data_IF_529288964695
#
_entry.id   IF_529288964695
#
_cell.length_a   1.000
_cell.length_b   1.000
_cell.length_c   1.000
_cell.angle_alpha   90.00
_cell.angle_beta   90.00
_cell.angle_gamma   90.00
#
_symmetry.space_group_name_H-M   'P 1'
#
loop_
_entity.id
_entity.type
_entity.pdbx_description
1 polymer ?
#
# COMPACT_ATOMS: atom_id res chain seq x y z
N UNK A 1 -50.42 17.82 16.15
CA UNK A 1 -51.22 17.17 16.92
C UNK A 1 -49.87 16.15 17.55
N UNK A 2 -49.94 15.61 18.20
CA UNK A 2 -48.86 14.79 19.32
C UNK A 2 -48.99 13.60 18.95
N UNK A 3 -48.57 12.71 18.03
CA UNK A 3 -48.22 10.92 17.74
C UNK A 3 -47.15 10.54 18.66
N UNK A 4 -47.74 9.50 19.27
CA UNK A 4 -46.82 8.52 20.32
C UNK A 4 -46.09 7.88 19.12
N UNK A 5 -45.14 7.38 19.54
CA UNK A 5 -43.99 6.78 19.19
C UNK A 5 -44.84 5.09 18.49
N UNK A 6 -45.78 4.58 19.11
CA UNK A 6 -46.36 3.48 18.84
C UNK A 6 -47.36 3.86 17.50
N UNK A 7 -48.16 5.29 17.74
CA UNK A 7 -48.53 4.98 16.74
C UNK A 7 -48.18 5.53 15.31
N UNK A 8 -47.18 6.49 15.70
CA UNK A 8 -46.22 6.74 14.38
C UNK A 8 -45.97 5.66 13.70
N UNK A 9 -45.53 4.07 14.29
CA UNK A 9 -45.28 3.06 13.71
C UNK A 9 -46.53 2.67 12.60
N UNK A 10 -47.61 2.67 13.08
CA UNK A 10 -48.85 1.77 12.80
C UNK A 10 -49.01 2.58 11.51
N UNK A 11 -48.84 4.28 11.88
CA UNK A 11 -48.71 5.22 10.59
C UNK A 11 -48.05 4.83 9.40
N UNK A 12 -46.61 4.70 9.89
CA UNK A 12 -45.79 4.35 8.50
C UNK A 12 -45.63 3.27 7.87
N UNK A 13 -46.23 1.74 8.45
CA UNK A 13 -46.22 0.88 8.41
C UNK A 13 -47.55 0.58 6.49
N UNK A 14 -48.43 1.12 6.82
CA UNK A 14 -48.86 1.17 5.02
C UNK A 14 -48.20 1.92 4.14
N UNK A 15 -47.65 2.63 4.86
CA UNK A 15 -47.12 3.81 3.56
C UNK A 15 -45.70 3.59 3.05
N UNK A 16 -45.20 2.46 3.33
CA UNK A 16 -43.76 1.66 2.63
C UNK A 16 -43.50 1.63 1.64
N UNK A 17 -42.55 2.14 0.65
CA UNK A 17 -42.23 1.93 -1.00
C UNK A 17 -41.55 1.10 -0.85
N UNK A 18 -41.69 -0.28 -2.34
CA UNK A 18 -40.97 -0.90 -2.47
C UNK A 18 -39.50 -0.98 -2.23
N UNK A 19 -38.84 0.29 -2.31
CA UNK A 19 -37.21 0.64 -2.17
C UNK A 19 -37.19 0.93 -0.78
N UNK A 20 -37.80 0.56 0.29
CA UNK A 20 -37.70 0.89 1.34
C UNK A 20 -38.09 2.28 1.54
N UNK A 21 -38.57 3.13 1.22
CA UNK A 21 -38.61 4.59 1.34
C UNK A 21 -40.46 4.83 2.52
N UNK A 22 -40.81 5.70 2.63
CA UNK A 22 -41.61 6.35 2.80
C UNK A 22 -42.45 7.51 2.40
N UNK A 23 -43.47 7.62 2.11
CA UNK A 23 -44.60 8.42 1.88
C UNK A 23 -45.50 9.11 2.57
N UNK A 24 -44.55 10.00 3.52
CA UNK A 24 -45.91 10.87 3.85
C UNK A 24 -46.24 11.90 3.80
N UNK A 25 -47.62 12.27 3.77
CA UNK A 25 -48.42 13.73 3.80
C UNK A 25 -48.35 14.62 5.19
N UNK A 26 -47.44 15.95 4.70
CA UNK A 26 -47.20 16.61 6.10
C UNK A 26 -48.01 18.06 5.40
N UNK A 27 -49.08 18.25 6.02
CA UNK A 27 -49.59 19.74 5.44
C UNK A 27 -48.92 20.60 6.88
N UNK A 28 -48.44 22.37 6.13
CA UNK A 28 -48.06 22.72 6.86
C UNK A 28 -46.56 22.92 7.89
N UNK A 29 -45.70 21.74 6.89
CA UNK A 29 -44.14 21.52 7.04
C UNK A 29 -43.52 22.96 6.98
N UNK A 30 -43.73 24.03 6.10
CA UNK A 30 -43.06 25.04 5.64
C UNK A 30 -43.71 26.10 6.91
N UNK A 31 -44.93 25.90 7.32
CA UNK A 31 -45.21 27.25 8.86
C UNK A 31 -44.14 26.72 10.12
N UNK A 32 -43.45 25.37 10.59
CA UNK A 32 -42.80 25.06 11.81
C UNK A 32 -42.02 26.24 12.13
N UNK A 33 -41.81 26.30 13.25
CA UNK A 33 -39.83 26.64 13.51
C UNK A 33 -39.23 25.13 13.62
N UNK A 34 -37.86 26.20 12.87
CA UNK A 34 -36.76 25.27 12.54
C UNK A 34 -36.54 23.97 13.84
N UNK A 35 -36.50 24.35 15.27
CA UNK A 35 -36.42 23.44 16.44
C UNK A 35 -37.57 22.50 16.36
N UNK A 36 -38.37 22.82 16.07
CA UNK A 36 -39.61 22.03 15.74
C UNK A 36 -39.42 20.49 14.73
N UNK A 37 -38.31 21.38 13.33
CA UNK A 37 -38.85 20.61 12.36
C UNK A 37 -37.71 19.50 12.73
N UNK A 38 -36.62 19.92 13.30
CA UNK A 38 -35.69 18.74 13.79
C UNK A 38 -36.14 18.02 14.60
N UNK A 39 -36.55 17.77 15.72
CA UNK A 39 -37.59 16.62 16.48
C UNK A 39 -38.00 16.25 16.17
N UNK A 40 -39.07 16.48 14.98
CA UNK A 40 -39.97 15.72 14.02
C UNK A 40 -39.10 14.81 13.07
N UNK A 41 -38.17 15.37 12.65
CA UNK A 41 -37.15 14.57 11.40
C UNK A 41 -36.60 13.48 12.70
N UNK A 42 -35.82 13.83 13.43
CA UNK A 42 -34.68 12.27 14.65
C UNK A 42 -36.22 11.78 15.01
N UNK A 43 -37.65 12.05 15.12
CA UNK A 43 -38.26 10.83 15.55
C UNK A 43 -39.22 10.12 14.10
N UNK A 44 -38.82 10.95 13.27
CA UNK A 44 -39.14 9.74 12.44
C UNK A 44 -38.10 9.00 11.38
N UNK A 45 -36.76 9.77 12.03
CA UNK A 45 -35.76 8.58 11.95
C UNK A 45 -35.59 7.06 12.92
N UNK A 46 -36.04 7.54 14.30
CA UNK A 46 -36.58 6.41 15.27
C UNK A 46 -37.59 5.69 14.91
N UNK A 47 -38.90 6.17 14.24
CA UNK A 47 -39.88 5.10 13.65
C UNK A 47 -39.54 4.31 12.49
N UNK A 48 -38.66 5.02 11.34
CA UNK A 48 -38.07 3.86 10.65
C UNK A 48 -37.32 3.06 10.94
N UNK A 49 -36.26 3.65 11.69
CA UNK A 49 -35.82 2.36 12.14
C UNK A 49 -36.71 1.04 13.15
N UNK A 50 -37.72 1.55 14.24
CA UNK A 50 -38.25 0.41 14.22
C UNK A 50 -39.63 -0.44 13.40
N UNK A 51 -39.95 0.36 12.51
CA UNK A 51 -40.28 0.06 11.24
C UNK A 51 -39.83 -1.65 10.53
N UNK A 52 -38.54 -0.98 10.01
CA UNK A 52 -37.30 -1.88 9.43
C UNK A 52 -37.19 -3.13 10.33
N UNK A 53 -36.94 -2.72 11.80
CA UNK A 53 -36.38 -3.82 12.53
C UNK A 53 -37.61 -4.88 12.91
N UNK A 54 -39.05 -4.55 13.09
CA UNK A 54 -40.50 -4.99 12.98
C UNK A 54 -40.96 -5.73 11.24
N UNK A 55 -39.93 -5.23 10.15
CA UNK A 55 -40.33 -6.10 8.94
C UNK A 55 -39.48 -7.57 9.07
N UNK A 56 -37.87 -6.97 9.52
CA UNK A 56 -37.15 -7.79 9.40
C UNK A 56 -36.84 -9.24 10.15
N UNK A 57 -38.10 -9.16 11.46
CA UNK A 57 -38.08 -10.24 12.55
C UNK A 57 -39.43 -11.18 12.00
N UNK A 58 -39.98 -11.08 10.74
CA UNK A 58 -40.42 -12.35 10.51
C UNK A 58 -39.91 -14.15 10.47
N UNK A 59 -39.96 -14.38 10.62
CA UNK A 59 -39.67 -16.09 10.17
C UNK A 59 -39.69 -16.31 8.90
N UNK A 60 -38.92 -16.43 8.15
CA UNK A 60 -39.04 -17.32 7.27
C UNK A 60 -39.62 -18.42 6.84
N UNK A 61 -40.84 -18.59 6.56
CA UNK A 61 -41.55 -19.70 5.71
C UNK A 61 -40.60 -20.50 4.76
N UNK A 62 -40.24 -21.68 4.96
CA UNK A 62 -39.18 -22.49 3.85
C UNK A 62 -39.74 -23.09 2.99
N UNK A 63 -41.54 -23.51 3.29
CA UNK A 63 -41.88 -23.71 2.15
C UNK A 63 -42.30 -22.83 1.04
N UNK A 64 -42.26 -21.36 1.18
CA UNK A 64 -42.72 -20.82 0.27
C UNK A 64 -41.28 -20.25 -0.10
N UNK A 65 -40.54 -20.47 0.47
CA UNK A 65 -39.16 -20.04 -0.37
C UNK A 65 -38.57 -20.70 -1.48
N UNK A 66 -38.90 -22.45 -0.74
CA UNK A 66 -38.92 -23.51 -1.55
C UNK A 66 -39.81 -23.25 -2.95
N UNK A 67 -41.55 -23.04 -2.67
CA UNK A 67 -42.12 -23.05 -3.84
C UNK A 67 -41.43 -21.72 -4.82
N UNK A 68 -40.88 -20.71 -4.44
CA UNK A 68 -40.56 -19.85 -5.54
C UNK A 68 -39.13 -19.97 -5.80
N UNK A 69 -37.78 -21.12 -5.39
CA UNK A 69 -36.80 -21.17 -5.97
C UNK A 69 -37.30 -22.20 -7.17
N UNK A 70 -38.36 -23.08 -7.09
CA UNK A 70 -38.71 -23.84 -7.89
C UNK A 70 -39.59 -23.02 -9.16
N UNK A 71 -40.50 -21.88 -9.07
CA UNK A 71 -40.94 -21.32 -10.29
C UNK A 71 -39.78 -20.31 -10.46
N UNK A 72 -38.65 -20.07 -10.48
CA UNK A 72 -37.85 -18.93 -10.86
C UNK A 72 -36.95 -19.98 -12.04
N UNK A 73 -36.86 -21.28 -11.44
CA UNK A 73 -35.68 -22.19 -12.47
C UNK A 73 -36.63 -22.30 -13.92
N UNK A 74 -37.95 -22.49 -13.58
CA UNK A 74 -38.77 -22.69 -15.07
C UNK A 74 -38.98 -21.36 -15.66
N UNK A 75 -38.59 -20.38 -15.13
CA UNK A 75 -38.82 -19.09 -16.53
C UNK A 75 -37.28 -18.54 -16.80
N UNK A 76 -36.20 -19.45 -17.12
CA UNK A 76 -35.06 -18.77 -17.05
C UNK A 76 -35.13 -18.58 -18.74
N UNK A 77 -36.25 -19.19 -19.65
CA UNK A 77 -35.93 -18.82 -21.11
C UNK A 77 -36.50 -17.55 -22.17
N UNK A 78 -36.93 -16.56 -21.37
CA UNK A 78 -37.78 -15.68 -21.49
C UNK A 78 -37.36 -14.37 -20.80
N UNK A 79 -35.99 -13.59 -21.01
CA UNK A 79 -35.43 -12.01 -20.66
C UNK A 79 -34.66 -11.29 -21.64
N UNK A 80 -34.49 -10.41 -21.52
CA UNK A 80 -33.49 -10.07 -23.24
C UNK A 80 -32.60 -9.54 -22.12
N UNK A 81 -30.94 -9.38 -23.05
CA UNK A 81 -30.15 -9.33 -22.63
C UNK A 81 -29.39 -7.67 -22.27
N UNK A 82 -29.13 -7.36 -21.07
CA UNK A 82 -28.95 -6.29 -20.67
C UNK A 82 -27.64 -5.91 -20.92
N UNK A 83 -27.14 -4.90 -21.23
CA UNK A 83 -26.02 -3.82 -21.72
C UNK A 83 -24.95 -4.38 -21.13
N UNK A 84 -23.58 -4.69 -21.63
CA UNK A 84 -22.59 -4.50 -19.93
C UNK A 84 -21.94 -3.46 -20.11
N UNK A 85 -21.63 -2.73 -18.87
CA UNK A 85 -20.96 -1.57 -18.29
C UNK A 85 -20.09 -1.79 -18.37
N UNK A 86 -18.82 -1.20 -19.36
CA UNK A 86 -17.83 -1.39 -20.20
C UNK A 86 -16.56 -1.00 -19.23
N UNK A 87 -16.27 -2.57 -18.46
CA UNK A 87 -14.76 -2.35 -17.58
C UNK A 87 -13.55 -2.39 -18.84
N UNK A 88 -12.84 -1.17 -18.86
CA UNK A 88 -11.90 -1.38 -19.44
C UNK A 88 -10.85 -2.01 -18.92
N UNK A 89 -10.30 -3.40 -19.21
CA UNK A 89 -9.06 -4.09 -19.42
C UNK A 89 -8.84 -5.41 -20.19
N UNK A 90 -8.84 -5.59 -21.21
CA UNK A 90 -8.61 -6.70 -22.02
C UNK A 90 -6.93 -7.26 -20.85
N UNK A 91 -7.77 -8.24 -20.21
CA UNK A 91 -6.82 -9.51 -19.60
C UNK A 91 -7.36 -10.61 -20.89
N UNK A 92 -6.36 -11.00 -21.62
CA UNK A 92 -6.30 -12.48 -22.35
C UNK A 92 -7.18 -13.56 -21.48
N UNK A 93 -8.18 -14.36 -21.62
CA UNK A 93 -8.23 -15.48 -20.49
C UNK A 93 -7.22 -15.87 -20.19
N UNK A 94 -6.98 -15.71 -19.04
CA UNK A 94 -6.12 -16.27 -18.15
C UNK A 94 -7.06 -17.45 -17.33
N UNK A 95 -6.79 -18.47 -17.62
CA UNK A 95 -7.54 -20.00 -16.88
C UNK A 95 -8.35 -19.01 -15.14
N UNK A 96 -8.78 -19.67 -15.21
CA UNK A 96 -10.04 -19.59 -13.80
C UNK A 96 -9.13 -21.17 -12.55
N UNK A 97 -8.27 -20.38 -12.44
CA UNK A 97 -6.99 -20.98 -11.51
C UNK A 97 -7.68 -20.67 -9.70
N UNK A 98 -8.38 -21.46 -9.87
CA UNK A 98 -9.26 -21.98 -8.37
C UNK A 98 -7.99 -21.29 -7.28
N UNK A 99 -8.78 -20.15 -7.00
CA UNK A 99 -7.98 -18.86 -5.80
C UNK A 99 -6.93 -19.81 -4.96
N UNK A 100 -7.83 -20.77 -4.28
CA UNK A 100 -7.13 -21.71 -3.40
C UNK A 100 -5.75 -22.71 -3.53
N UNK A 101 -6.30 -22.72 -5.34
CA UNK A 101 -4.72 -23.81 -5.99
C UNK A 101 -3.52 -22.79 -6.18
N UNK A 102 -3.71 -21.63 -6.07
CA UNK A 102 -2.97 -20.56 -6.35
C UNK A 102 -2.44 -20.32 -5.18
N UNK A 103 -2.96 -19.71 -3.84
CA UNK A 103 -2.93 -20.13 -2.51
C UNK A 103 -1.80 -21.09 -2.15
N UNK A 104 -2.37 -22.35 -1.67
CA UNK A 104 -1.30 -23.31 -2.13
C UNK A 104 0.01 -23.58 -2.56
N UNK A 105 -0.43 -23.53 -3.64
CA UNK A 105 1.21 -23.17 -4.58
C UNK A 105 2.44 -22.10 -4.05
N UNK A 106 1.58 -20.65 -3.14
CA UNK A 106 2.16 -19.89 -3.03
C UNK A 106 2.88 -20.12 -1.36
N UNK A 107 2.33 -20.60 -0.67
CA UNK A 107 2.45 -21.24 0.19
C UNK A 107 3.74 -22.41 0.82
N UNK A 108 3.31 -23.03 -0.50
CA UNK A 108 4.51 -24.69 -0.84
C UNK A 108 5.81 -23.72 -1.48
N UNK A 109 5.60 -22.77 -2.55
CA UNK A 109 7.03 -22.16 -2.79
C UNK A 109 7.73 -21.69 -1.22
N UNK A 110 6.74 -20.95 -0.38
CA UNK A 110 6.99 -20.29 1.20
C UNK A 110 7.80 -21.40 1.86
N UNK A 111 7.48 -22.59 2.16
CA UNK A 111 7.80 -23.66 2.71
C UNK A 111 9.53 -23.74 2.00
N UNK A 112 9.53 -24.25 0.71
CA UNK A 112 10.76 -24.50 0.03
C UNK A 112 11.40 -23.43 -0.19
N UNK A 113 11.44 -22.47 0.15
CA UNK A 113 12.33 -20.94 0.18
C UNK A 113 13.00 -20.56 1.85
N UNK A 114 12.02 -21.33 2.54
CA UNK A 114 12.43 -21.32 4.34
C UNK A 114 13.59 -22.58 4.66
N UNK A 115 13.36 -23.63 3.77
CA UNK A 115 14.06 -24.86 3.78
C UNK A 115 15.00 -24.39 3.28
N UNK A 116 15.59 -23.95 2.14
CA UNK A 116 16.24 -23.81 1.08
C UNK A 116 17.28 -22.43 1.96
N UNK A 117 16.69 -21.47 2.51
CA UNK A 117 17.53 -20.54 3.17
C UNK A 117 17.91 -21.07 5.24
N UNK A 118 18.10 -22.44 5.52
CA UNK A 118 17.90 -22.85 6.45
C UNK A 118 17.38 -22.76 7.73
N UNK A 119 16.08 -21.36 7.38
CA UNK A 119 15.32 -22.06 8.27
C UNK A 119 14.34 -23.02 8.55
N UNK A 120 13.76 -23.40 10.01
CA UNK A 120 12.62 -24.06 10.22
C UNK A 120 11.25 -23.92 10.11
N UNK A 121 10.29 -24.62 9.02
CA UNK A 121 9.19 -23.82 9.27
C UNK A 121 8.41 -24.55 10.05
N UNK A 122 7.46 -23.94 10.31
CA UNK A 122 6.49 -24.25 11.77
C UNK A 122 6.17 -25.75 12.22
N UNK A 123 5.39 -25.96 11.00
CA UNK A 123 5.12 -27.62 10.81
C UNK A 123 5.78 -27.95 9.14
N UNK A 124 5.64 -29.55 8.89
CA UNK A 124 6.11 -30.00 8.36
C UNK A 124 4.87 -29.87 6.74
N UNK A 125 5.65 -29.75 5.57
CA UNK A 125 4.34 -29.73 4.36
C UNK A 125 3.35 -30.58 4.50
N UNK A 126 3.34 -31.70 4.65
CA UNK A 126 2.69 -32.95 4.84
C UNK A 126 1.28 -32.30 5.50
N UNK A 127 1.26 -31.04 6.21
CA UNK A 127 0.29 -30.55 7.26
C UNK A 127 -0.62 -29.98 6.49
N UNK A 128 0.04 -29.39 5.64
CA UNK A 128 -0.71 -28.12 5.06
C UNK A 128 -2.10 -27.85 4.43
N UNK A 129 -2.54 -29.23 4.17
CA UNK A 129 -4.03 -29.29 3.95
C UNK A 129 -4.40 -29.35 5.22
N UNK A 130 -4.41 -29.89 6.03
CA UNK A 130 -5.36 -29.50 7.63
C UNK A 130 -4.84 -28.25 7.98
N UNK A 131 -4.32 -27.38 7.90
CA UNK A 131 -3.99 -26.09 8.08
C UNK A 131 -5.06 -25.39 7.39
N UNK A 132 -5.13 -25.52 6.21
CA UNK A 132 -5.58 -24.83 5.38
C UNK A 132 -7.26 -24.96 5.23
N UNK A 133 -7.70 -26.03 6.02
CA UNK A 133 -8.95 -27.11 6.29
C UNK A 133 -9.37 -26.56 7.76
N UNK A 134 -8.69 -25.96 8.47
CA UNK A 134 -9.08 -24.96 9.81
C UNK A 134 -9.27 -26.00 10.59
N UNK A 135 -8.12 -26.76 10.82
CA UNK A 135 -7.69 -27.23 12.22
C UNK A 135 -7.54 -26.88 13.76
N UNK A 136 -8.54 -26.33 14.26
CA UNK A 136 -8.14 -25.69 15.89
C UNK A 136 -6.78 -26.34 16.88
N UNK A 137 -6.15 -27.47 16.13
CA UNK A 137 -5.41 -27.93 16.98
C UNK A 137 -3.68 -26.32 16.52
N UNK A 138 -3.93 -25.79 15.60
CA UNK A 138 -2.73 -25.33 15.25
C UNK A 138 -3.10 -23.84 15.66
N UNK A 139 -4.02 -23.28 15.91
CA UNK A 139 -4.52 -22.17 16.64
C UNK A 139 -3.80 -20.89 17.13
N UNK A 140 -2.77 -22.38 18.11
CA UNK A 140 -2.09 -21.41 19.01
C UNK A 140 -0.78 -20.86 18.77
N UNK A 141 -0.17 -22.12 17.37
CA UNK A 141 0.98 -22.02 16.81
C UNK A 141 0.44 -20.92 15.85
N UNK A 142 -0.30 -20.67 15.25
CA UNK A 142 -0.41 -20.20 13.95
C UNK A 142 -0.70 -18.70 13.85
N UNK A 143 -1.16 -17.89 15.34
CA UNK A 143 -1.50 -17.09 16.49
C UNK A 143 -0.52 -15.93 15.87
N UNK A 144 0.66 -15.86 16.60
CA UNK A 144 2.17 -14.68 15.88
C UNK A 144 1.60 -14.61 14.43
N UNK A 145 1.86 -15.62 14.11
CA UNK A 145 1.49 -15.19 12.21
C UNK A 145 0.68 -14.95 11.14
N UNK A 146 -0.59 -14.75 12.04
CA UNK A 146 -1.92 -14.76 10.90
C UNK A 146 -2.29 -12.88 11.16
N UNK A 147 -1.85 -12.44 10.51
CA UNK A 147 -2.40 -10.82 9.70
C UNK A 147 -3.63 -10.90 9.75
N UNK A 148 -4.07 -9.77 9.97
CA UNK A 148 -5.50 -9.09 10.21
C UNK A 148 -6.06 -8.65 8.80
N UNK A 149 -7.04 -9.31 8.44
CA UNK A 149 -7.89 -10.46 9.17
C UNK A 149 -7.40 -11.43 8.64
N UNK A 150 -7.61 -12.54 9.48
CA UNK A 150 -6.75 -13.91 9.95
C UNK A 150 -6.78 -14.78 8.77
N UNK A 151 -5.66 -14.57 8.46
CA UNK A 151 -5.45 -15.78 6.57
C UNK A 151 -4.34 -16.63 7.18
N UNK A 152 -5.39 -18.16 7.16
CA UNK A 152 -4.39 -18.96 7.46
C UNK A 152 -3.81 -19.63 6.03
N UNK A 153 -3.55 -18.88 5.43
CA UNK A 153 -3.54 -19.40 4.17
C UNK A 153 -1.57 -18.98 3.46
N UNK A 154 -1.56 -18.09 4.72
CA UNK A 154 0.06 -17.14 4.53
C UNK A 154 0.50 -17.39 5.71
N UNK A 155 0.80 -18.20 6.67
CA UNK A 155 1.59 -18.67 7.54
C UNK A 155 2.98 -18.84 7.14
N UNK A 156 3.60 -19.61 6.39
CA UNK A 156 4.84 -19.70 5.76
C UNK A 156 5.09 -18.28 4.87
N UNK A 157 4.52 -18.15 4.12
CA UNK A 157 4.64 -16.48 3.49
C UNK A 157 4.88 -15.52 4.63
N UNK A 158 4.13 -15.25 5.33
CA UNK A 158 4.40 -14.60 6.64
C UNK A 158 5.56 -14.56 7.43
N UNK A 159 6.25 -16.09 7.42
CA UNK A 159 6.94 -16.88 8.09
C UNK A 159 8.45 -16.23 7.49
N UNK A 160 8.11 -16.30 6.36
CA UNK A 160 9.42 -16.05 4.86
C UNK A 160 9.56 -14.77 4.76
N UNK A 161 8.76 -13.86 5.12
CA UNK A 161 8.85 -12.61 5.34
C UNK A 161 9.60 -12.13 6.49
N UNK A 162 9.40 -12.49 7.41
CA UNK A 162 9.81 -12.39 8.96
C UNK A 162 11.60 -12.89 8.64
N UNK A 163 11.65 -14.06 8.39
CA UNK A 163 12.55 -14.27 8.03
C UNK A 163 13.49 -13.83 6.90
N UNK A 164 13.21 -12.80 6.16
CA UNK A 164 13.82 -11.82 5.03
C UNK A 164 14.29 -10.46 5.77
N UNK A 165 13.10 -10.08 7.04
CA UNK A 165 13.19 -8.99 7.67
C UNK A 165 14.18 -9.11 8.48
N UNK A 166 14.85 -10.12 8.87
CA UNK A 166 15.76 -10.91 10.12
C UNK A 166 17.20 -10.85 8.88
N UNK A 167 17.27 -11.30 7.72
CA UNK A 167 18.11 -11.27 7.15
C UNK A 167 18.89 -10.25 6.72
N UNK A 168 17.99 -9.43 5.85
CA UNK A 168 18.41 -7.57 6.34
C UNK A 168 18.57 -6.87 7.30
N UNK A 169 18.30 -7.21 8.51
CA UNK A 169 18.23 -6.70 10.01
C UNK A 169 19.76 -6.75 10.51
N UNK A 170 20.07 -8.37 10.32
CA UNK A 170 21.24 -8.98 10.36
C UNK A 170 22.67 -8.47 10.02
N UNK A 171 22.00 -7.96 8.60
CA UNK A 171 22.90 -7.66 7.59
C UNK A 171 22.93 -5.76 7.88
N UNK A 172 22.32 -5.41 8.27
CA UNK A 172 22.09 -3.90 8.75
C UNK A 172 23.11 -3.33 9.88
N UNK A 173 22.54 -4.77 10.76
CA UNK A 173 24.06 -4.56 12.02
C UNK A 173 25.51 -5.20 11.64
N UNK A 174 25.72 -5.49 10.67
CA UNK A 174 27.12 -5.86 9.99
C UNK A 174 27.67 -4.59 9.73
N UNK A 175 28.46 -3.75 10.16
CA UNK A 175 29.19 -2.31 9.38
C UNK A 175 29.16 -3.07 8.17
N UNK A 176 28.74 -3.13 6.94
CA UNK A 176 28.81 -4.04 5.38
C UNK A 176 30.33 -3.17 4.76
N UNK A 177 30.97 -3.59 3.76
CA UNK A 177 31.67 -2.94 2.99
C UNK A 177 30.66 -1.55 2.11
N UNK A 178 30.41 -0.87 2.67
CA UNK A 178 29.11 0.17 2.07
C UNK A 178 30.31 -0.19 0.55
N UNK A 179 31.36 0.42 0.03
CA UNK A 179 31.72 0.54 -1.46
C UNK A 179 31.11 -0.67 -2.34
N UNK A 180 31.71 -1.82 -1.23
CA UNK A 180 31.03 -3.22 -2.03
C UNK A 180 29.43 -3.51 -2.80
N UNK A 181 28.90 -2.81 -1.61
CA UNK A 181 27.27 -2.49 -1.86
C UNK A 181 26.95 -1.11 -2.59
N UNK A 182 27.46 -0.35 -2.68
CA UNK A 182 27.30 0.58 -3.66
C UNK A 182 28.24 0.63 -4.59
N UNK A 183 28.82 -0.39 -5.04
CA UNK A 183 29.29 -0.86 -6.25
C UNK A 183 28.16 -1.52 -7.13
N UNK A 184 27.33 -2.84 -6.63
CA UNK A 184 26.45 -3.67 -6.73
C UNK A 184 24.92 -2.50 -7.24
N UNK A 185 24.91 -1.60 -6.34
CA UNK A 185 23.70 -0.49 -6.43
C UNK A 185 24.31 0.00 -7.71
N UNK A 186 25.31 0.86 -8.04
CA UNK A 186 25.84 1.27 -9.54
C UNK A 186 25.36 0.39 -10.67
N UNK A 187 25.67 -0.72 -10.48
CA UNK A 187 26.06 -1.98 -11.43
C UNK A 187 24.49 -1.97 -11.72
N UNK A 188 23.33 -1.99 -10.57
CA UNK A 188 21.94 -2.44 -11.16
C UNK A 188 21.12 -1.05 -11.75
N UNK A 189 21.48 -0.31 -10.99
CA UNK A 189 21.08 1.19 -11.78
C UNK A 189 21.43 1.31 -13.19
N UNK A 190 22.92 0.87 -13.54
CA UNK A 190 23.15 1.37 -14.61
C UNK A 190 22.42 0.11 -15.94
N UNK A 191 21.99 -0.95 -15.64
CA UNK A 191 21.71 -1.90 -15.86
C UNK A 191 20.00 -1.70 -16.22
N UNK A 192 19.56 -1.08 -14.98
CA UNK A 192 17.86 -0.50 -15.11
C UNK A 192 17.68 0.50 -15.73
N UNK A 193 18.70 1.60 -16.35
CA UNK A 193 18.88 2.58 -17.44
C UNK A 193 19.07 1.99 -18.74
N UNK A 194 19.63 0.78 -18.66
CA UNK A 194 19.98 0.11 -20.25
C UNK A 194 18.69 -0.55 -20.18
N UNK A 195 17.83 -1.20 -19.67
CA UNK A 195 16.81 -1.77 -19.99
C UNK A 195 15.66 -1.02 -20.18
N UNK A 196 15.51 0.32 -19.20
CA UNK A 196 14.39 0.98 -19.25
C UNK A 196 13.65 0.47 -18.31
N UNK A 197 12.57 1.35 -17.39
CA UNK A 197 11.41 0.86 -16.68
C UNK A 197 10.51 1.73 -16.56
N UNK A 198 9.26 1.18 -16.42
CA UNK A 198 7.50 2.19 -16.81
C UNK A 198 7.98 3.76 -16.51
N UNK A 199 8.71 3.52 -15.13
CA UNK A 199 9.07 4.97 -14.36
C UNK A 199 10.63 5.45 -14.85
N UNK A 200 11.18 4.83 -15.59
CA UNK A 200 12.19 5.55 -16.25
C UNK A 200 12.25 5.27 -17.87
N UNK A 201 11.43 5.36 -18.76
CA UNK A 201 11.42 4.38 -19.87
C UNK A 201 13.10 4.80 -21.15
N UNK A 202 13.83 4.17 -21.32
CA UNK A 202 14.46 4.62 -22.71
C UNK A 202 13.65 5.45 -23.96
N UNK A 203 14.82 6.42 -24.59
CA UNK A 203 14.86 7.22 -25.58
C UNK A 203 13.36 6.51 -26.53
N UNK A 204 13.53 5.24 -26.83
CA UNK A 204 12.41 4.32 -28.06
C UNK A 204 11.17 3.59 -26.92
N UNK A 205 11.40 3.30 -25.84
CA UNK A 205 9.84 2.88 -25.08
C UNK A 205 9.27 4.56 -24.80
N UNK A 206 9.79 5.42 -24.17
CA UNK A 206 9.38 6.72 -24.37
C UNK A 206 8.30 7.28 -25.77
N UNK A 207 9.32 7.63 -27.00
CA UNK A 207 8.89 7.57 -28.11
C UNK A 207 7.48 6.77 -28.50
N UNK A 208 7.55 5.60 -28.42
CA UNK A 208 6.69 4.23 -28.19
C UNK A 208 5.45 4.99 -27.44
N UNK A 209 5.36 5.05 -26.16
CA UNK A 209 4.56 5.28 -25.08
C UNK A 209 3.81 6.84 -25.94
N UNK A 210 4.27 8.03 -26.41
CA UNK A 210 3.83 9.31 -27.05
C UNK A 210 3.33 8.38 -28.61
N UNK A 211 3.65 7.73 -29.41
CA UNK A 211 2.88 7.07 -30.20
C UNK A 211 1.42 6.50 -30.00
N UNK A 212 1.33 5.76 -29.30
CA UNK A 212 0.48 5.11 -28.70
C UNK A 212 -0.49 5.84 -27.87
N UNK A 213 -0.33 7.14 -27.23
CA UNK A 213 -1.05 8.32 -26.70
C UNK A 213 -1.62 8.84 -28.03
N UNK A 214 -0.73 9.28 -28.56
CA UNK A 214 -1.61 10.27 -30.13
C UNK A 214 -2.26 9.44 -30.48
N UNK A 215 -1.99 7.94 -31.31
CA UNK A 215 -3.12 7.11 -31.50
C UNK A 215 -4.27 7.21 -31.00
N UNK A 216 -4.30 6.81 -29.62
CA UNK A 216 -5.32 6.81 -28.73
C UNK A 216 -6.39 8.41 -28.66
N UNK A 217 -5.54 9.41 -28.86
CA UNK A 217 -6.20 10.84 -29.28
C UNK A 217 -7.04 10.66 -30.57
N UNK A 218 -6.06 10.26 -31.93
CA UNK A 218 -6.44 9.97 -33.46
C UNK A 218 -8.15 9.20 -33.00
N UNK A 219 -7.63 8.22 -32.34
CA UNK A 219 -9.24 7.02 -32.12
C UNK A 219 -10.24 8.09 -31.42
N UNK A 220 -10.27 9.05 -30.57
CA UNK A 220 -10.61 9.45 -29.65
C UNK A 220 -12.20 10.32 -30.36
N UNK A 221 -10.96 11.66 -31.01
CA UNK A 221 -11.55 12.48 -31.41
C UNK A 221 -11.82 12.70 -33.44
N UNK A 222 -11.77 11.70 -34.02
CA UNK A 222 -11.62 10.69 -35.46
C UNK A 222 -11.19 12.02 -36.36
N UNK A 223 -9.98 12.22 -35.87
CA UNK A 223 -8.69 13.20 -36.42
C UNK A 223 -7.92 12.03 -37.23
N UNK A 224 -7.52 12.39 -38.62
CA UNK A 224 -6.87 11.56 -39.41
C UNK A 224 -5.37 12.25 -39.71
N UNK A 225 -4.66 12.60 -38.78
CA UNK A 225 -3.33 13.55 -38.76
C UNK A 225 -2.27 12.84 -38.86
N UNK A 226 -1.44 13.00 -40.08
CA UNK A 226 -0.07 12.60 -40.28
C UNK A 226 1.04 12.37 -39.53
N UNK A 227 2.32 12.46 -39.95
CA UNK A 227 3.25 11.80 -39.37
C UNK A 227 3.80 13.22 -38.76
N UNK A 228 3.55 14.19 -39.42
CA UNK A 228 3.93 15.87 -39.02
C UNK A 228 3.06 16.71 -38.04
N UNK A 229 2.11 15.96 -37.40
CA UNK A 229 1.28 16.12 -36.32
C UNK A 229 1.53 15.26 -35.30
N UNK A 230 2.19 14.17 -35.56
CA UNK A 230 2.63 13.83 -34.71
C UNK A 230 3.88 14.15 -34.06
N UNK A 231 4.66 14.68 -34.94
CA UNK A 231 6.18 15.43 -34.74
C UNK A 231 5.88 16.94 -33.50
N UNK A 232 4.93 17.62 -33.84
CA UNK A 232 3.95 18.41 -33.18
C UNK A 232 3.91 18.43 -32.05
N UNK A 233 3.03 16.91 -31.77
CA UNK A 233 2.80 16.09 -30.89
C UNK A 233 4.12 15.72 -29.87
N UNK A 234 4.78 15.34 -30.14
CA UNK A 234 6.09 15.06 -29.46
C UNK A 234 7.07 16.34 -28.85
N UNK A 235 6.83 17.34 -29.89
CA UNK A 235 7.25 18.54 -28.93
C UNK A 235 6.06 19.05 -28.50
N UNK A 236 5.24 19.23 -28.24
CA UNK A 236 4.22 19.65 -27.24
C UNK A 236 4.50 18.80 -26.00
N UNK A 237 4.56 17.78 -26.20
CA UNK A 237 4.74 16.69 -24.61
C UNK A 237 6.06 16.56 -24.34
N UNK A 238 7.08 17.38 -24.90
CA UNK A 238 8.45 16.99 -24.34
C UNK A 238 8.58 18.16 -23.84
N UNK A 239 7.81 19.59 -24.31
CA UNK A 239 7.90 20.88 -23.98
C UNK A 239 7.68 20.84 -22.07
N UNK A 240 6.12 20.22 -22.08
CA UNK A 240 5.55 19.61 -21.14
C UNK A 240 6.23 18.69 -19.91
N UNK A 241 6.92 17.92 -20.40
CA UNK A 241 7.47 16.80 -19.57
C UNK A 241 8.75 17.84 -19.02
N UNK A 242 9.40 19.08 -19.97
CA UNK A 242 10.70 19.38 -19.15
C UNK A 242 10.12 20.54 -18.04
N UNK A 243 9.18 21.50 -18.05
CA UNK A 243 8.34 21.99 -17.23
C UNK A 243 7.81 21.54 -16.20
N UNK A 244 7.52 20.34 -16.47
CA UNK A 244 7.32 19.50 -14.68
C UNK A 244 7.87 18.07 -14.39
N UNK A 245 9.14 17.47 -15.15
CA UNK A 245 9.29 16.29 -14.70
C UNK A 245 10.56 16.41 -15.25
N UNK A 246 11.36 17.42 -15.65
CA UNK A 246 12.72 17.50 -16.14
C UNK A 246 12.93 17.01 -17.44
N UNK A 247 13.88 16.81 -18.13
CA UNK A 247 14.42 16.15 -19.32
C UNK A 247 13.89 14.69 -19.09
N UNK A 248 13.61 14.97 -20.94
CA UNK A 248 12.49 13.74 -21.45
C UNK A 248 13.90 12.73 -21.93
N UNK A 249 13.36 11.49 -22.08
CA UNK A 249 14.29 10.39 -22.13
C UNK A 249 14.88 10.99 -23.87
N UNK A 250 16.35 10.25 -24.14
CA UNK A 250 16.66 10.50 -25.07
C UNK A 250 17.02 12.24 -25.53
N UNK A 251 16.88 13.34 -24.63
CA UNK A 251 16.82 14.49 -24.94
C UNK A 251 18.72 14.76 -24.75
N UNK A 252 18.84 15.21 -25.85
CA UNK A 252 20.20 15.70 -26.45
C UNK A 252 21.05 16.43 -25.52
N UNK A 253 21.73 16.84 -25.06
CA UNK A 253 22.82 18.27 -24.33
C UNK A 253 22.31 19.85 -24.81
N UNK A 254 22.32 19.69 -26.37
CA UNK A 254 22.16 20.63 -26.84
C UNK A 254 20.54 21.25 -26.62
N UNK A 255 19.82 20.41 -27.03
CA UNK A 255 18.43 20.54 -26.67
C UNK A 255 17.69 21.04 -25.06
N UNK A 256 18.91 20.11 -23.97
CA UNK A 256 19.09 20.32 -22.93
C UNK A 256 19.32 21.93 -22.44
N UNK A 257 20.83 22.59 -23.06
CA UNK A 257 21.21 23.97 -23.12
C UNK A 257 20.15 24.86 -23.12
N UNK A 258 19.02 24.55 -24.79
CA UNK A 258 18.25 25.69 -25.03
C UNK A 258 17.11 25.81 -24.37
N UNK A 259 16.78 24.49 -23.77
CA UNK A 259 15.35 24.18 -22.79
C UNK A 259 15.59 24.90 -21.78
N UNK A 260 17.07 25.23 -21.34
CA UNK A 260 17.31 25.79 -20.12
C UNK A 260 17.25 27.54 -20.41
N UNK A 261 18.05 27.65 -21.63
CA UNK A 261 18.29 29.16 -21.81
C UNK A 261 16.65 29.62 -22.22
N UNK A 262 15.48 28.83 -22.63
CA UNK A 262 14.12 29.53 -22.85
C UNK A 262 13.57 29.54 -21.33
N UNK A 263 13.62 28.86 -20.14
CA UNK A 263 13.07 28.79 -19.10
C UNK A 263 13.92 30.70 -18.44
N UNK A 264 14.92 30.38 -18.63
CA UNK A 264 15.74 31.41 -18.03
C UNK A 264 15.45 33.11 -18.79
N UNK A 265 14.80 33.20 -19.68
CA UNK A 265 14.39 34.13 -20.73
C UNK A 265 13.18 34.25 -19.80
N UNK A 266 12.47 33.29 -19.72
CA UNK A 266 10.68 33.34 -18.86
C UNK A 266 10.63 33.58 -18.11
N UNK A 267 11.80 33.25 -17.06
CA UNK A 267 11.55 33.77 -15.57
C UNK A 267 12.00 35.47 -15.70
N UNK A 268 13.17 35.68 -16.40
CA UNK A 268 14.27 37.10 -16.78
C UNK A 268 12.90 38.15 -16.72
N UNK A 269 12.14 37.81 -18.17
CA UNK A 269 11.19 38.64 -17.98
C UNK A 269 10.10 38.40 -16.93
N UNK A 270 9.56 37.74 -16.20
CA UNK A 270 8.74 37.58 -14.88
C UNK A 270 8.68 38.12 -13.62
N UNK A 271 10.40 38.27 -13.13
CA UNK A 271 11.05 38.52 -12.28
C UNK A 271 11.43 40.37 -12.68
N UNK A 272 11.36 40.89 -14.05
CA UNK A 272 11.80 41.88 -14.01
C UNK A 272 13.18 42.14 -13.57
N UNK A 273 13.97 41.43 -13.54
CA UNK A 273 15.73 41.31 -13.76
C UNK A 273 16.51 40.79 -14.40
N UNK A 274 17.50 41.79 -15.17
CA UNK A 274 18.58 41.32 -16.39
C UNK A 274 19.55 40.84 -15.87
N UNK A 275 20.23 39.68 -15.12
CA UNK A 275 21.02 39.37 -14.62
C UNK A 275 22.37 38.95 -15.82
N UNK A 276 22.13 38.85 -16.83
CA UNK A 276 23.33 38.58 -18.25
C UNK A 276 23.73 37.60 -18.06
N UNK A 277 24.98 37.20 -18.70
CA UNK A 277 25.50 36.05 -19.08
C UNK A 277 25.75 35.06 -17.55
N UNK A 278 26.21 36.00 -16.65
CA UNK A 278 26.80 35.43 -15.36
C UNK A 278 25.25 34.96 -14.71
N UNK A 279 24.21 35.24 -14.53
CA UNK A 279 22.48 35.02 -14.00
C UNK A 279 22.53 33.25 -14.80
N UNK A 280 22.83 33.47 -16.16
CA UNK A 280 22.26 32.38 -16.86
C UNK A 280 23.37 30.97 -16.15
N UNK A 281 24.41 31.35 -16.13
CA UNK A 281 25.58 30.42 -15.56
C UNK A 281 25.14 29.99 -13.98
N UNK A 282 24.54 30.81 -13.44
CA UNK A 282 23.99 30.49 -12.19
C UNK A 282 22.71 29.76 -11.88
N UNK A 283 21.86 30.03 -13.21
CA UNK A 283 20.82 29.07 -13.16
C UNK A 283 20.62 27.51 -13.38
N UNK A 284 21.77 27.68 -14.48
CA UNK A 284 21.99 25.90 -14.99
C UNK A 284 22.65 25.26 -13.85
N UNK A 285 23.89 26.27 -12.68
CA UNK A 285 24.33 24.88 -11.66
C UNK A 285 22.99 25.09 -10.63
N UNK A 286 22.30 26.01 -10.29
CA UNK A 286 21.01 25.67 -9.53
C UNK A 286 20.29 25.02 -9.90
N UNK A 287 19.78 24.73 -11.43
CA UNK A 287 19.01 23.92 -11.68
C UNK A 287 19.68 22.36 -11.76
N UNK A 288 20.68 21.95 -11.98
CA UNK A 288 21.67 20.89 -12.01
C UNK A 288 21.81 20.82 -10.34
N UNK A 289 21.83 21.55 -9.36
CA UNK A 289 21.91 21.10 -8.05
C UNK A 289 20.81 20.60 -7.43
N UNK A 290 19.53 21.10 -8.40
CA UNK A 290 18.52 20.80 -7.63
C UNK A 290 17.79 19.46 -8.00
N UNK A 291 18.23 19.09 -9.56
CA UNK A 291 18.06 17.97 -9.82
C UNK A 291 19.34 16.62 -9.53
N UNK A 292 20.01 16.84 -9.16
CA UNK A 292 21.13 16.09 -7.82
C UNK A 292 20.17 15.78 -6.88
N UNK A 293 19.28 16.66 -5.95
CA UNK A 293 18.72 16.61 -4.94
C UNK A 293 17.31 15.77 -4.93
N UNK A 294 17.11 16.03 -6.20
CA UNK A 294 16.12 15.23 -6.61
C UNK A 294 15.95 13.74 -7.11
N UNK A 295 17.69 13.51 -7.27
CA UNK A 295 17.86 12.04 -7.70
C UNK A 295 17.76 12.38 -9.22
N UNK A 296 17.33 12.92 -10.15
CA UNK A 296 17.33 13.23 -11.44
C UNK A 296 18.56 13.36 -12.37
N UNK A 297 18.51 12.67 -13.01
CA UNK A 297 19.87 13.01 -14.58
C UNK A 297 19.59 14.25 -15.63
N UNK A 298 20.68 14.49 -16.11
CA UNK A 298 20.24 15.37 -17.36
C UNK A 298 21.50 15.02 -18.49
N UNK A 299 20.84 15.36 -19.66
CA UNK A 299 22.14 15.44 -20.54
C UNK A 299 23.25 16.26 -20.32
N UNK A 300 24.24 15.51 -20.79
CA UNK A 300 26.01 15.93 -20.37
C UNK A 300 26.08 16.01 -19.13
N UNK A 301 25.69 15.00 -17.83
CA UNK A 301 25.92 15.00 -16.50
C UNK A 301 27.41 14.34 -16.88
N UNK A 302 28.03 14.09 -16.19
CA UNK A 302 29.62 13.81 -15.99
C UNK A 302 29.23 12.47 -15.08
N UNK A 303 30.26 11.40 -15.33
CA UNK A 303 29.97 10.00 -14.46
C UNK A 303 30.76 10.30 -13.07
N UNK A 304 31.23 11.39 -12.62
CA UNK A 304 31.39 11.66 -11.43
C UNK A 304 30.53 12.20 -10.52
N UNK A 305 29.65 12.79 -11.09
CA UNK A 305 28.48 13.68 -10.79
C UNK A 305 27.06 12.55 -10.73
N UNK A 306 27.10 11.83 -11.96
CA UNK A 306 26.46 10.40 -12.06
C UNK A 306 26.90 9.90 -10.65
N UNK A 307 27.57 9.31 -10.18
CA UNK A 307 28.14 8.64 -9.29
C UNK A 307 27.89 9.60 -7.74
N UNK A 308 27.95 10.59 -7.67
CA UNK A 308 27.50 11.97 -6.94
C UNK A 308 26.33 11.07 -5.86
N UNK A 309 25.27 11.21 -7.34
CA UNK A 309 24.34 11.29 -6.98
C UNK A 309 23.63 10.14 -6.91
N UNK A 310 23.82 9.02 -7.31
CA UNK A 310 23.93 7.63 -6.96
C UNK A 310 24.13 7.48 -5.73
N UNK A 311 25.19 7.72 -4.82
CA UNK A 311 25.79 7.39 -3.86
C UNK A 311 24.78 8.13 -2.65
N UNK A 312 24.30 9.40 -3.46
CA UNK A 312 23.04 9.91 -1.98
C UNK A 312 21.92 8.94 -1.92
N UNK A 313 21.55 8.57 -3.13
CA UNK A 313 20.37 8.02 -3.40
C UNK A 313 20.50 6.41 -2.52
N UNK A 314 21.60 6.04 -2.89
CA UNK A 314 21.66 4.78 -1.91
C UNK A 314 21.85 5.49 -0.61
N UNK A 315 22.51 6.04 -0.10
CA UNK A 315 22.47 6.44 1.26
C UNK A 315 20.95 6.60 1.80
N UNK A 316 20.47 7.11 1.28
CA UNK A 316 18.75 7.87 1.49
C UNK A 316 17.88 6.34 1.29
N UNK A 317 18.13 5.62 0.60
CA UNK A 317 17.30 4.21 0.74
C UNK A 317 17.75 3.54 1.43
N UNK A 318 19.13 3.61 1.93
CA UNK A 318 19.89 2.52 2.78
C UNK A 318 19.14 2.91 4.01
N UNK A 319 19.04 4.65 4.45
CA UNK A 319 18.74 5.17 5.92
C UNK A 319 16.71 5.14 6.04
N UNK A 320 16.24 5.15 4.64
CA UNK A 320 14.43 5.11 4.39
C UNK A 320 14.68 3.75 4.73
N UNK A 321 15.23 2.55 4.36
CA UNK A 321 15.02 1.45 4.35
C UNK A 321 15.37 0.41 5.99
N UNK A 322 15.88 1.32 6.83
CA UNK A 322 16.58 1.04 7.99
C UNK A 322 15.56 1.73 8.88
N UNK A 323 15.28 3.07 9.01
CA UNK A 323 14.23 3.76 9.61
C UNK A 323 12.47 3.14 9.51
N UNK A 324 12.25 2.80 8.24
CA UNK A 324 11.12 2.21 8.23
C UNK A 324 10.92 0.78 8.99
N UNK A 325 11.59 -0.17 9.45
CA UNK A 325 11.84 -1.73 9.27
C UNK A 325 12.89 -1.67 10.83
N UNK A 326 13.58 -1.13 11.04
CA UNK A 326 15.04 -1.74 11.88
C UNK A 326 15.16 -0.34 13.38
N UNK A 327 14.97 0.77 12.78
CA UNK A 327 15.06 1.81 13.43
C UNK A 327 14.51 1.88 15.33
N UNK A 328 13.15 1.32 14.98
CA UNK A 328 12.57 0.86 16.34
C UNK A 328 12.93 -0.27 16.99
N UNK A 329 13.47 -1.48 16.39
CA UNK A 329 13.89 -2.40 16.69
C UNK A 329 15.37 -1.95 17.45
N UNK A 330 16.55 -1.41 17.56
CA UNK A 330 17.40 -0.93 18.03
C UNK A 330 17.42 -0.20 19.32
N UNK A 331 17.97 -0.36 20.70
CA UNK A 331 17.50 0.59 21.64
C UNK A 331 18.76 2.12 21.38
N UNK A 332 19.75 1.72 20.65
CA UNK A 332 20.56 3.02 20.08
C UNK A 332 20.41 3.71 18.92
N UNK A 333 19.03 2.99 18.38
CA UNK A 333 19.09 3.40 17.15
C UNK A 333 19.75 3.02 16.10
N UNK A 334 20.68 1.95 16.08
CA UNK A 334 22.18 1.93 15.25
C UNK A 334 23.49 2.84 15.09
N UNK A 335 23.47 3.67 16.25
CA UNK A 335 24.50 4.85 16.17
C UNK A 335 25.68 3.79 16.66
N UNK A 336 25.46 2.62 17.75
CA UNK A 336 26.73 2.08 18.12
C UNK A 336 26.99 1.05 17.58
N UNK A 337 27.10 0.64 16.32
CA UNK A 337 27.61 0.14 15.31
C UNK A 337 27.43 -1.74 15.59
N UNK A 338 28.48 -2.15 15.30
CA UNK A 338 28.22 -3.70 15.60
C UNK A 338 28.70 -4.28 16.95
N UNK A 339 29.46 -3.67 17.81
CA UNK A 339 30.02 -3.98 19.45
C UNK A 339 28.62 -3.45 20.10
N UNK A 340 28.08 -2.24 19.87
CA UNK A 340 26.53 -1.85 21.16
C UNK A 340 25.66 -3.11 20.07
N UNK A 341 25.40 -3.24 18.99
CA UNK A 341 24.21 -4.83 18.72
C UNK A 341 24.53 -5.38 19.83
N UNK A 342 25.99 -6.36 19.56
CA UNK A 342 26.17 -7.78 20.23
C UNK A 342 26.12 -7.25 21.70
N UNK A 343 26.82 -6.03 22.23
CA UNK A 343 25.95 -5.74 24.03
C UNK A 343 24.69 -5.59 23.92
N UNK A 344 23.58 -5.16 23.00
CA UNK A 344 22.53 -4.68 23.13
C UNK A 344 21.45 -6.39 23.15
N UNK A 345 22.37 -7.43 22.26
CA UNK A 345 21.53 -8.73 22.45
C UNK A 345 21.38 -9.02 23.44
N UNK A 346 23.01 -9.23 23.94
CA UNK A 346 22.80 -9.71 25.03
C UNK A 346 22.34 -9.17 26.67
N UNK A 347 21.74 -7.73 26.49
CA UNK A 347 20.99 -7.33 27.39
C UNK A 347 20.04 -8.00 27.09
N UNK A 348 19.25 -7.72 25.80
CA UNK A 348 17.72 -8.03 25.57
C UNK A 348 17.42 -10.14 25.69
N UNK A 349 17.98 -10.43 25.65
CA UNK A 349 18.24 -11.90 25.33
C UNK A 349 18.40 -12.19 27.17
N UNK A 350 18.81 -11.70 27.77
CA UNK A 350 19.23 -11.54 29.01
C UNK A 350 17.90 -11.49 29.90
N UNK A 351 17.21 -10.48 29.57
CA UNK A 351 15.84 -9.68 30.01
C UNK A 351 14.45 -10.08 29.37
N UNK A 352 14.81 -11.10 28.83
CA UNK A 352 13.79 -12.68 28.35
C UNK A 352 14.46 -13.68 28.53
N UNK A 353 15.28 -13.68 30.08
CA UNK A 353 15.44 -15.43 30.63
C UNK A 353 16.43 -16.53 29.70
N UNK A 354 17.37 -15.93 28.25
CA UNK A 354 17.91 -16.43 27.45
C UNK A 354 19.63 -16.47 28.39
N UNK A 355 19.95 -16.95 29.22
CA UNK A 355 21.14 -17.05 29.62
C UNK A 355 22.33 -18.00 29.28
N UNK A 356 22.16 -18.37 28.23
CA UNK A 356 23.37 -19.04 27.11
C UNK A 356 24.56 -18.41 26.53
N UNK A 357 25.74 -18.52 26.62
CA UNK A 357 26.43 -17.63 26.44
C UNK A 357 26.52 -17.68 24.79
N UNK A 358 27.17 -16.96 23.72
CA UNK A 358 26.99 -16.91 22.39
C UNK A 358 27.90 -15.69 22.33
N UNK A 359 28.38 -15.71 21.03
CA UNK A 359 29.14 -14.24 20.35
C UNK A 359 29.03 -13.97 18.62
N UNK A 360 28.37 -13.13 18.54
CA UNK A 360 27.98 -12.99 17.17
C UNK A 360 29.43 -12.58 16.40
N UNK A 361 29.08 -13.32 15.14
CA UNK A 361 30.71 -13.38 14.50
C UNK A 361 30.28 -11.32 13.61
N UNK A 362 31.42 -10.84 12.99
CA UNK A 362 30.91 -10.02 12.39
C UNK A 362 31.02 -10.32 11.16
N UNK A 363 31.12 -11.20 10.36
CA UNK A 363 30.87 -11.67 9.25
C UNK A 363 30.26 -12.78 8.83
N UNK A 364 28.48 -12.81 8.38
CA UNK A 364 27.93 -13.06 8.56
C UNK A 364 28.13 -14.66 8.15
N UNK A 365 29.06 -15.10 7.23
CA UNK A 365 28.74 -16.36 6.14
C UNK A 365 29.97 -16.84 7.09
N UNK A 366 30.13 -16.53 8.25
CA UNK A 366 31.44 -17.59 9.13
C UNK A 366 30.48 -17.95 10.69
N UNK A 367 29.30 -17.13 10.94
CA UNK A 367 28.20 -17.74 12.20
C UNK A 367 27.95 -18.91 11.51
N UNK A 368 28.05 -19.65 12.71
CA UNK A 368 26.95 -21.03 12.66
C UNK A 368 25.87 -21.20 12.66
N UNK A 369 24.94 -22.10 12.52
CA UNK A 369 23.21 -22.48 12.42
C UNK A 369 22.78 -21.84 13.70
N UNK A 370 23.46 -22.19 14.75
CA UNK A 370 22.78 -22.00 16.28
C UNK A 370 22.96 -20.84 16.65
N UNK A 371 24.58 -20.22 16.44
CA UNK A 371 24.19 -18.47 17.03
C UNK A 371 23.53 -17.88 15.71
N UNK A 372 23.12 -18.25 14.95
CA UNK A 372 21.90 -17.68 13.86
C UNK A 372 20.81 -17.75 14.55
N UNK A 373 20.57 -19.14 14.88
CA UNK A 373 18.85 -19.25 15.61
C UNK A 373 19.05 -18.17 16.91
N UNK A 374 20.12 -17.59 17.75
CA UNK A 374 20.08 -17.15 19.18
C UNK A 374 20.39 -15.69 18.45
N UNK A 375 20.62 -15.37 17.28
CA UNK A 375 20.21 -14.05 16.38
C UNK A 375 18.93 -13.70 16.26
N UNK A 376 18.26 -14.70 15.45
CA UNK A 376 16.96 -14.61 15.48
C UNK A 376 15.97 -14.65 16.45
N UNK A 377 16.42 -15.17 17.33
CA UNK A 377 15.51 -15.29 18.57
C UNK A 377 15.94 -13.51 19.31
N UNK A 378 16.89 -13.24 19.13
CA UNK A 378 17.14 -11.62 19.75
C UNK A 378 16.73 -10.81 18.68
N UNK A 379 16.59 -10.88 17.54
CA UNK A 379 15.24 -10.03 16.15
C UNK A 379 14.03 -10.39 16.95
N UNK A 380 13.06 -11.28 17.07
CA UNK A 380 11.57 -11.62 17.67
C UNK A 380 11.18 -11.05 18.76
N UNK A 381 12.30 -10.77 19.50
CA UNK A 381 12.41 -10.53 21.08
C UNK A 381 12.24 -8.53 20.85
N UNK A 382 12.99 -8.55 19.68
CA UNK A 382 13.32 -6.74 19.43
C UNK A 382 11.92 -6.36 19.07
N UNK A 383 11.30 -7.26 18.10
CA UNK A 383 9.77 -6.78 17.89
C UNK A 383 8.81 -6.85 19.67
N UNK A 384 9.14 -7.84 19.78
CA UNK A 384 7.88 -8.00 21.02
C UNK A 384 8.29 -6.55 21.88
N UNK A 385 9.68 -6.30 21.99
CA UNK A 385 9.68 -5.10 23.16
C UNK A 385 9.02 -3.90 22.46
N UNK A 386 9.38 -3.80 21.19
CA UNK A 386 8.73 -2.46 20.54
C UNK A 386 7.07 -2.28 20.39
N UNK A 387 6.63 -4.15 19.90
CA UNK A 387 5.14 -4.00 20.35
C UNK A 387 4.41 -3.73 21.75
N UNK A 388 5.09 -4.27 22.88
CA UNK A 388 4.70 -4.04 23.69
C UNK A 388 4.94 -2.09 24.18
N UNK A 389 5.76 -2.15 23.93
CA UNK A 389 6.06 -0.31 24.06
C UNK A 389 5.01 0.25 23.64
N UNK A 390 4.56 0.22 22.32
CA UNK A 390 4.00 0.71 21.63
C UNK A 390 2.42 0.64 21.86
N UNK A 391 1.79 -0.69 22.36
CA UNK A 391 0.41 -0.95 23.09
C UNK A 391 0.45 -0.22 24.35
N UNK A 392 2.07 -0.34 25.19
CA UNK A 392 1.98 0.23 26.55
C UNK A 392 1.36 2.40 26.51
N UNK A 393 1.85 2.55 25.01
CA UNK A 393 1.66 3.85 25.28
C UNK A 393 0.41 4.32 24.35
N UNK A 394 -0.49 3.74 23.69
CA UNK A 394 -1.47 3.35 23.13
C UNK A 394 -2.90 2.92 24.00
N UNK A 395 -2.58 2.28 25.16
CA UNK A 395 -3.39 2.09 26.22
C UNK A 395 -4.48 3.03 27.17
N UNK A 396 -3.63 4.53 27.28
CA UNK A 396 -4.56 5.06 27.86
C UNK A 396 -5.54 5.84 27.04
N UNK A 397 -4.90 6.51 25.48
CA UNK A 397 -5.72 6.70 24.62
C UNK A 397 -6.79 5.88 23.93
N UNK A 398 -6.59 4.35 24.17
CA UNK A 398 -7.57 3.26 23.95
C UNK A 398 -8.76 3.25 24.86
N UNK A 399 -8.18 3.63 26.20
CA UNK A 399 -8.89 2.72 26.92
C UNK A 399 -9.50 4.16 27.42
N UNK A 400 -9.59 5.48 27.06
CA UNK A 400 -9.97 7.04 26.99
C UNK A 400 -11.18 7.27 25.86
N UNK A 401 -11.06 6.71 24.71
CA UNK A 401 -11.97 6.46 23.75
C UNK A 401 -13.06 5.41 23.78
N UNK A 402 -12.40 3.84 24.65
CA UNK A 402 -13.58 3.20 25.26
C UNK A 402 -14.48 3.40 26.14
N UNK A 403 -14.04 4.39 26.66
CA UNK A 403 -14.56 5.10 28.05
C UNK A 403 -15.87 5.94 27.58
N UNK A 404 -15.38 6.75 26.36
CA UNK A 404 -16.67 7.95 25.86
C UNK A 404 -17.57 7.07 25.36
N UNK A 405 -17.15 5.46 24.40
CA UNK A 405 -17.78 4.68 23.48
C UNK A 405 -19.26 4.26 24.55
N UNK A 406 -18.63 3.93 25.51
CA UNK A 406 -19.72 3.29 26.79
C UNK A 406 -20.39 4.42 27.37
N UNK A 407 -20.01 5.61 27.65
CA UNK A 407 -20.69 6.75 27.77
C UNK A 407 -22.00 7.43 26.77
N UNK A 408 -20.88 7.10 25.37
CA UNK A 408 -22.44 7.52 24.57
C UNK A 408 -23.58 6.54 24.35
N UNK A 409 -23.75 5.61 25.45
CA UNK A 409 -24.77 4.82 24.61
C UNK A 409 -25.11 3.96 23.72
N UNK A 410 -23.66 4.12 22.92
CA UNK A 410 -23.66 3.41 21.40
C UNK A 410 -23.53 2.43 21.06
N UNK A 411 -23.04 1.26 22.54
CA UNK A 411 -23.08 -0.06 22.74
C UNK A 411 -24.24 -0.36 23.52
N UNK A 412 -24.69 -1.70 22.65
CA UNK A 412 -25.69 -2.38 23.69
C UNK A 412 -25.44 -3.23 24.61
N UNK A 413 -26.12 -3.42 25.59
CA UNK A 413 -26.17 -4.21 27.07
C UNK A 413 -25.66 -5.66 27.07
N UNK A 414 -25.54 -6.04 25.77
CA UNK A 414 -24.98 -7.66 25.53
C UNK A 414 -23.75 -7.62 24.79
N UNK A 415 -23.08 -6.77 24.51
CA UNK A 415 -22.16 -6.27 23.93
C UNK A 415 -20.38 -6.65 24.83
N UNK A 416 -20.61 -7.06 26.55
CA UNK A 416 -19.47 -7.08 27.09
C UNK A 416 -19.10 -8.07 27.45
#
# INVERSE_FOLDING_TARGET
MSFDDVELVQYMMPNQRPDGGFELEFDGWEELPEDQRDALVEKLKIGQQKVNDAVQSRPIDADQLAARLCEVVDNQDAMPQAKPRQSRCYRTPTEDLDDRTEEKRNETNAYNSLVSDGCRPLYPISRLEEVFNGLEEFDDILQPWLTYPPDRCQAFRTQLHRWDMFRCWRQDNREMDEEKEFAAYVEEQKRQRAEGTKTRPTASQYLEQLRNLFQRKQRHYGLDDGEEEFAAYVEEKNQRQFRVDGPWPGMSEHEYVQMLETQFKDKQTKEGIDDGDGGFAAFVAETQRRAMERGRTWPGMTEDEYLQMLRKAFNQEKDRRYRQNFYWLREDHGRGGFPEYVAEAKRRLARHGFTKAFAFDKDAAKQDGRTTWIEYLNYEYSRLDKDTRALARLEPDHNKSWQKLLDSGALRDDEN
#
